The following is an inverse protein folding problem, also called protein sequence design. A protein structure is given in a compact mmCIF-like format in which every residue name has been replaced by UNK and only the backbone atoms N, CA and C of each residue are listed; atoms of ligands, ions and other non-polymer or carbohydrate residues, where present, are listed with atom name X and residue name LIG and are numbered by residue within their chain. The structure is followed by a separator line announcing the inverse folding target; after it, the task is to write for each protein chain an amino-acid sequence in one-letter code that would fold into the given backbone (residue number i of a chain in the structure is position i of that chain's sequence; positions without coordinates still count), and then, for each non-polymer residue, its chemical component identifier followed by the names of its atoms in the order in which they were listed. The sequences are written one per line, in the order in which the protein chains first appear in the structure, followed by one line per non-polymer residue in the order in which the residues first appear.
data_IF_887293158018
#
_entry.id   IF_887293158018
#
_cell.length_a   1.000
_cell.length_b   1.000
_cell.length_c   1.000
_cell.angle_alpha   90.00
_cell.angle_beta   90.00
_cell.angle_gamma   90.00
#
_symmetry.space_group_name_H-M   'P 1'
#
loop_
_entity.id
_entity.type
_entity.pdbx_description
1 polymer ?
#
# COMPACT_ATOMS: atom_id res chain seq x y z
N UNK A 1 -6.18 4.06 -35.07
CA UNK A 1 -4.61 4.01 -34.24
C UNK A 1 -4.93 4.29 -32.66
N UNK A 2 -5.21 3.37 -31.91
CA UNK A 2 -5.85 4.34 -30.43
C UNK A 2 -6.00 2.85 -29.52
N UNK A 3 -5.36 2.11 -29.72
CA UNK A 3 -5.64 0.59 -28.76
C UNK A 3 -3.75 0.73 -27.99
N UNK A 4 -2.60 1.39 -28.50
CA UNK A 4 -1.49 0.52 -28.10
C UNK A 4 -1.59 2.13 -27.02
N UNK A 5 -2.30 3.22 -26.70
CA UNK A 5 -1.92 4.44 -25.51
C UNK A 5 -2.22 4.16 -24.25
N UNK A 6 -3.76 3.06 -24.26
CA UNK A 6 -4.88 3.03 -23.40
C UNK A 6 -3.73 2.21 -22.15
N UNK A 7 -2.82 1.16 -22.38
CA UNK A 7 -2.08 0.27 -22.22
C UNK A 7 -1.09 0.80 -21.49
N UNK A 8 0.02 1.47 -21.87
CA UNK A 8 0.82 2.17 -21.59
C UNK A 8 0.43 3.25 -20.50
N UNK A 9 -0.37 4.45 -20.51
CA UNK A 9 -1.29 5.03 -19.60
C UNK A 9 -1.72 4.19 -18.35
N UNK A 10 -2.36 3.09 -18.71
CA UNK A 10 -2.35 2.27 -17.31
C UNK A 10 -1.10 1.81 -16.76
N UNK A 11 -0.15 1.16 -17.36
CA UNK A 11 1.09 0.65 -16.83
C UNK A 11 1.70 1.72 -16.04
N UNK A 12 2.36 2.78 -16.72
CA UNK A 12 2.21 4.42 -16.62
C UNK A 12 1.53 4.79 -14.97
N UNK A 13 0.43 4.56 -14.93
CA UNK A 13 -0.68 4.81 -13.70
C UNK A 13 0.15 3.71 -12.76
N UNK A 14 0.17 2.82 -12.69
CA UNK A 14 0.54 1.66 -11.38
C UNK A 14 2.16 2.21 -11.44
N UNK A 15 3.13 2.69 -11.90
CA UNK A 15 4.59 3.24 -11.42
C UNK A 15 4.29 4.37 -11.31
N UNK A 16 3.06 5.01 -10.73
CA UNK A 16 3.28 6.38 -10.35
C UNK A 16 3.30 6.37 -9.65
N UNK A 17 3.61 7.84 -8.86
CA UNK A 17 3.78 7.97 -6.86
C UNK A 17 2.39 7.92 -6.78
N UNK A 18 1.53 8.50 -7.32
CA UNK A 18 -0.32 8.20 -7.13
C UNK A 18 -0.20 7.12 -7.11
N UNK A 19 0.06 5.93 -7.73
CA UNK A 19 -0.80 4.74 -7.63
C UNK A 19 -0.06 4.40 -6.58
N UNK A 20 1.95 4.19 -6.16
CA UNK A 20 2.14 4.24 -4.79
C UNK A 20 1.58 4.41 -3.53
N UNK A 21 1.27 6.19 -3.71
CA UNK A 21 1.12 6.94 -2.28
C UNK A 21 -0.45 6.06 -1.88
N UNK A 22 -1.36 6.38 -3.19
CA UNK A 22 -2.45 5.38 -2.87
C UNK A 22 -2.62 3.99 -1.67
N UNK A 23 -2.10 2.96 -2.58
CA UNK A 23 -1.89 1.61 -2.33
C UNK A 23 -1.20 1.49 -0.83
N UNK A 24 -0.39 2.56 -0.57
CA UNK A 24 0.41 2.61 0.99
C UNK A 24 -0.84 2.96 2.18
N UNK A 25 -1.54 3.70 1.55
CA UNK A 25 -2.73 4.10 2.44
C UNK A 25 -4.26 3.27 2.09
N UNK A 26 -4.21 2.13 1.07
CA UNK A 26 -5.18 1.48 1.41
C UNK A 26 -4.52 -0.05 1.50
N UNK A 27 -3.28 0.11 1.96
CA UNK A 27 -2.74 -1.55 2.38
C UNK A 27 -2.17 -1.55 3.50
N UNK A 28 -1.63 -0.29 4.09
CA UNK A 28 -0.98 -0.29 5.69
C UNK A 28 -1.90 0.73 6.37
N UNK A 29 -2.56 -0.10 7.20
CA UNK A 29 -3.22 0.08 8.37
C UNK A 29 -3.45 -0.57 9.30
N UNK A 30 -3.97 0.27 10.79
CA UNK A 30 -3.88 -0.98 12.25
C UNK A 30 -5.37 -1.58 12.18
N UNK A 31 -5.29 -2.75 12.56
CA UNK A 31 -6.78 -3.71 12.50
C UNK A 31 -7.76 -3.31 13.44
N UNK A 32 -8.61 -3.60 12.48
CA UNK A 32 -10.19 -2.96 13.80
C UNK A 32 -10.38 -1.67 13.20
N UNK A 33 -9.44 -0.88 12.16
CA UNK A 33 -10.02 0.33 11.53
C UNK A 33 -9.87 0.37 10.01
N UNK A 34 -10.28 1.55 9.63
CA UNK A 34 -10.49 1.47 7.90
C UNK A 34 -9.12 2.12 7.64
N UNK A 35 -9.27 2.23 6.12
CA UNK A 35 -7.43 3.12 5.78
C UNK A 35 -7.10 3.95 6.34
N UNK A 36 -5.78 4.86 5.97
CA UNK A 36 -5.19 5.88 6.74
C UNK A 36 -6.56 7.21 5.38
N UNK A 37 -6.59 8.73 5.97
CA UNK A 37 -7.27 9.57 5.28
C UNK A 37 -5.92 10.39 5.15
N UNK A 38 -6.04 11.50 4.23
CA UNK A 38 -4.85 12.47 3.84
C UNK A 38 -5.35 13.47 5.38
N UNK A 39 -5.92 13.35 6.01
CA UNK A 39 -5.75 14.69 7.17
C UNK A 39 -5.65 13.82 8.26
N UNK A 40 -5.26 12.57 8.19
CA UNK A 40 -4.53 12.01 9.56
C UNK A 40 -3.06 12.30 9.50
N UNK A 41 -2.44 12.00 7.75
CA UNK A 41 -0.98 12.45 7.68
C UNK A 41 -0.92 13.46 7.74
N UNK A 42 -1.76 14.33 7.54
CA UNK A 42 -1.46 16.20 7.90
C UNK A 42 -1.39 16.54 9.20
N UNK A 43 -2.31 15.87 9.88
CA UNK A 43 -1.99 15.93 11.89
C UNK A 43 -0.79 15.34 12.22
N UNK A 44 -0.51 14.39 11.96
CA UNK A 44 0.68 13.44 12.09
C UNK A 44 1.66 14.56 11.82
N UNK A 45 2.08 14.62 10.30
CA UNK A 45 2.73 15.80 10.26
C UNK A 45 2.78 17.10 11.11
N UNK A 46 2.00 17.91 11.66
CA UNK A 46 1.69 18.98 12.39
C UNK A 46 1.84 18.49 13.69
N UNK A 47 1.71 17.82 14.32
CA UNK A 47 1.99 16.81 15.32
C UNK A 47 3.44 17.18 15.86
N UNK A 48 4.46 17.28 14.90
CA UNK A 48 6.23 17.54 14.35
C UNK A 48 6.37 18.63 14.33
N UNK A 49 5.61 19.32 13.63
CA UNK A 49 6.55 21.04 13.39
C UNK A 49 6.57 20.82 12.08
N UNK A 50 5.85 19.81 11.23
CA UNK A 50 6.33 19.74 9.66
C UNK A 50 4.77 20.22 9.54
N UNK A 51 4.64 20.32 7.89
CA UNK A 51 3.99 20.77 7.57
C UNK A 51 3.60 20.42 5.73
N UNK A 52 2.47 19.84 5.43
CA UNK A 52 2.03 19.53 4.40
C UNK A 52 0.31 20.00 4.09
N UNK A 53 0.42 20.42 3.21
CA UNK A 53 -1.10 21.23 2.75
C UNK A 53 -1.97 20.07 2.19
N UNK A 54 -3.06 19.97 2.94
CA UNK A 54 -3.76 18.77 2.47
C UNK A 54 -4.57 19.12 0.97
N UNK A 55 -4.38 20.35 -0.25
CA UNK A 55 -4.66 20.44 -1.14
C UNK A 55 -3.76 19.43 -1.96
N UNK A 56 -2.33 19.77 -1.95
CA UNK A 56 -1.29 19.07 -2.20
C UNK A 56 -1.01 17.68 -2.15
N UNK A 57 -1.49 17.61 -1.08
CA UNK A 57 -1.25 15.93 -0.98
C UNK A 57 -2.88 15.34 -1.57
N UNK A 58 -3.66 15.85 -1.75
CA UNK A 58 -4.54 15.56 -2.65
C UNK A 58 -4.30 15.70 -4.36
N UNK A 59 -3.46 16.50 -4.41
CA UNK A 59 -2.81 16.49 -5.96
C UNK A 59 -2.23 15.50 -6.09
N UNK A 60 -1.05 15.09 -5.40
CA UNK A 60 -0.29 13.94 -5.42
C UNK A 60 -0.95 12.65 -5.33
N UNK A 61 -2.29 12.43 -4.69
CA UNK A 61 -3.13 11.65 -4.94
C UNK A 61 -3.89 11.08 -5.88
N UNK A 62 -3.69 12.19 -6.66
CA UNK A 62 -4.95 12.34 -8.33
C UNK A 62 -3.86 12.04 -9.33
N UNK A 63 -2.41 12.61 -9.06
CA UNK A 63 -1.69 12.68 -9.87
C UNK A 63 -1.63 13.86 -10.82
N UNK A 64 -2.43 14.68 -10.19
CA UNK A 64 -2.08 16.48 -10.97
C UNK A 64 -0.77 16.51 -10.82
N UNK A 65 -0.23 16.25 -9.36
CA UNK A 65 1.45 16.84 -8.79
C UNK A 65 2.08 15.18 -9.01
N UNK A 66 2.87 15.36 -9.99
CA UNK A 66 3.40 13.81 -10.22
C UNK A 66 4.96 14.05 -9.03
N UNK A 67 5.91 15.27 -9.59
CA UNK A 67 7.05 15.38 -8.56
C UNK A 67 7.06 16.15 -7.51
N UNK A 68 6.99 15.17 -6.55
CA UNK A 68 6.82 15.93 -5.10
C UNK A 68 8.62 16.33 -4.68
N UNK A 69 8.91 16.90 -3.61
CA UNK A 69 10.24 17.50 -3.57
C UNK A 69 10.39 16.27 -2.04
N UNK A 70 11.72 15.73 -2.24
CA UNK A 70 12.42 14.63 -2.19
C UNK A 70 11.95 14.83 -0.44
N UNK A 71 12.03 15.98 0.59
CA UNK A 71 11.50 16.21 1.65
C UNK A 71 10.14 15.73 1.86
N UNK A 72 9.24 15.86 1.33
CA UNK A 72 7.69 15.38 1.11
C UNK A 72 7.92 13.94 0.78
N UNK A 73 8.35 13.06 -0.09
CA UNK A 73 8.81 12.02 0.22
C UNK A 73 9.08 11.06 1.14
N UNK A 74 9.81 11.81 1.18
CA UNK A 74 10.49 11.12 3.38
C UNK A 74 9.49 11.71 4.57
N UNK A 75 8.92 12.39 4.42
CA UNK A 75 7.59 12.51 5.45
C UNK A 75 6.56 11.89 5.30
N UNK A 76 6.44 11.32 3.60
CA UNK A 76 5.22 10.45 3.62
C UNK A 76 5.89 9.00 3.49
N UNK A 77 6.92 8.67 3.43
CA UNK A 77 7.70 7.49 3.86
C UNK A 77 7.65 7.10 5.58
N UNK A 78 7.97 7.92 5.99
CA UNK A 78 8.04 8.09 7.35
C UNK A 78 6.76 7.82 8.37
N UNK A 79 6.15 8.55 7.48
CA UNK A 79 4.50 8.61 8.12
C UNK A 79 3.86 7.24 7.77
N UNK A 80 4.08 5.94 6.93
CA UNK A 80 3.89 4.50 6.71
C UNK A 80 4.99 3.99 7.59
N UNK A 81 5.90 4.17 7.84
CA UNK A 81 7.17 3.26 8.44
C UNK A 81 7.91 2.60 7.69
N UNK A 82 7.68 3.37 5.94
CA UNK A 82 9.07 2.55 4.81
C UNK A 82 9.73 4.02 5.37
N UNK A 83 10.71 2.69 3.71
CA UNK A 83 11.75 3.49 3.21
C UNK A 83 11.51 4.20 1.74
N UNK A 84 11.90 5.65 2.11
CA UNK A 84 11.25 6.41 0.84
C UNK A 84 12.24 6.27 -0.61
N UNK A 85 12.95 4.78 -0.42
CA UNK A 85 13.00 4.43 -2.03
C UNK A 85 12.26 3.63 -2.51
N UNK A 86 11.09 3.19 -1.55
CA UNK A 86 10.07 3.11 -2.42
C UNK A 86 9.26 3.65 -3.61
N UNK A 87 9.48 4.94 -3.40
CA UNK A 87 9.01 5.47 -4.31
C UNK A 87 10.73 6.77 -5.25
N UNK A 88 11.39 6.66 -5.02
CA UNK A 88 12.85 7.00 -5.82
C UNK A 88 13.34 5.93 -6.70
N UNK A 89 13.04 4.63 -5.88
CA UNK A 89 13.07 3.74 -7.04
C UNK A 89 12.86 2.15 -6.46
N UNK A 90 11.21 1.98 -7.03
CA UNK A 90 10.57 1.23 -7.54
C UNK A 90 11.16 0.19 -7.73
N UNK A 91 11.96 -0.20 -8.67
CA UNK A 91 12.64 -1.57 -9.51
C UNK A 91 13.51 -2.24 -8.48
N UNK A 92 13.93 -1.32 -7.31
CA UNK A 92 15.03 -1.62 -6.24
C UNK A 92 14.18 -3.22 -5.81
N UNK A 93 14.88 -3.61 -5.39
CA UNK A 93 15.21 -4.98 -4.65
C UNK A 93 14.11 -4.77 -2.80
N UNK A 94 13.79 -3.37 -2.45
CA UNK A 94 12.97 -3.07 -1.17
C UNK A 94 12.17 -2.63 -1.90
N UNK A 95 11.41 -2.02 -3.00
CA UNK A 95 10.72 -1.73 -4.00
C UNK A 95 10.13 -3.09 -4.17
N UNK A 96 10.08 -4.26 -4.49
CA UNK A 96 9.73 -5.18 -4.96
C UNK A 96 9.30 -6.33 -3.93
N UNK A 97 10.13 -6.20 -2.57
CA UNK A 97 9.87 -6.82 -1.31
C UNK A 97 8.72 -6.28 -1.15
N UNK A 98 8.64 -4.80 -0.87
CA UNK A 98 7.81 -3.97 -0.22
C UNK A 98 6.33 -4.39 -0.87
N UNK A 99 6.46 -4.78 -2.16
CA UNK A 99 5.25 -4.59 -3.24
C UNK A 99 4.66 -6.29 -2.99
N UNK A 100 5.54 -6.59 -2.45
CA UNK A 100 4.92 -8.20 -2.13
C UNK A 100 4.70 -8.32 -0.96
N UNK A 101 4.72 -7.89 0.05
CA UNK A 101 4.72 -7.57 1.30
C UNK A 101 2.85 -6.97 1.38
N UNK A 102 2.61 -5.78 1.01
CA UNK A 102 1.45 -5.09 0.69
C UNK A 102 0.24 -5.77 -0.18
N UNK A 103 0.97 -6.62 -0.80
CA UNK A 103 0.02 -7.95 -1.71
C UNK A 103 -0.85 -8.56 -0.54
N UNK A 104 0.41 -8.66 0.30
CA UNK A 104 -0.29 -10.08 1.21
C UNK A 104 -1.22 -9.54 2.50
N UNK A 105 -0.57 -7.91 2.71
CA UNK A 105 -1.44 -7.40 3.89
C UNK A 105 -2.90 -7.18 3.24
N UNK A 106 -2.72 -6.61 1.50
CA UNK A 106 -4.37 -6.72 1.41
C UNK A 106 -5.30 -7.69 1.13
N UNK A 107 -4.62 -9.12 1.28
CA UNK A 107 -5.43 -10.03 1.70
C UNK A 107 -5.66 -10.49 2.63
N UNK A 108 -4.66 -10.05 3.56
CA UNK A 108 -4.96 -10.78 5.50
C UNK A 108 -5.93 -9.44 5.87
N UNK A 109 -6.08 -8.36 5.33
CA UNK A 109 -7.38 -7.48 5.51
C UNK A 109 -8.95 -8.32 4.79
N UNK A 110 -8.71 -9.10 4.16
CA UNK A 110 -10.49 -9.56 3.92
C UNK A 110 -10.57 -10.55 5.14
N UNK A 111 -12.32 -10.13 5.58
CA UNK A 111 -12.74 -10.69 7.21
C UNK A 111 -12.43 -12.42 6.53
N UNK A 112 -12.81 -12.97 5.16
CA UNK A 112 -13.06 -14.30 5.16
C UNK A 112 -11.72 -14.91 5.59
N UNK A 113 -10.98 -14.49 4.96
CA UNK A 113 -9.08 -14.84 4.60
C UNK A 113 -8.78 -14.60 6.26
N UNK A 114 -9.09 -13.92 7.01
CA UNK A 114 -8.44 -13.61 8.65
C UNK A 114 -9.77 -14.53 9.39
N UNK A 115 -11.04 -15.12 9.03
CA UNK A 115 -11.52 -15.78 9.40
C UNK A 115 -11.38 -17.26 9.33
N UNK A 116 -10.45 -17.74 7.91
CA UNK A 116 -10.25 -19.13 7.54
C UNK A 116 -8.61 -19.03 7.77
N UNK A 117 -8.26 -18.21 8.05
CA UNK A 117 -6.89 -18.43 9.04
C UNK A 117 -7.07 -18.53 10.90
N UNK A 118 -7.98 -17.61 11.05
CA UNK A 118 -8.18 -18.10 12.20
C UNK A 118 -8.81 -19.33 12.93
N UNK A 119 -9.48 -19.99 11.85
CA UNK A 119 -10.00 -21.20 12.09
C UNK A 119 -8.92 -22.62 11.93
N UNK A 120 -8.32 -22.12 10.98
CA UNK A 120 -7.19 -23.18 10.39
C UNK A 120 -5.66 -23.51 11.54
N UNK A 121 -5.74 -22.24 12.22
CA UNK A 121 -4.52 -22.11 13.16
C UNK A 121 -5.55 -23.35 14.63
N UNK A 122 -6.38 -23.42 15.04
CA UNK A 122 -7.13 -24.07 15.65
C UNK A 122 -7.59 -25.64 15.63
N UNK A 123 -7.23 -25.72 14.33
CA UNK A 123 -7.07 -27.11 14.38
C UNK A 123 -5.63 -27.73 14.24
N UNK A 124 -6.00 -28.77 14.46
CA UNK A 124 -4.43 -29.96 14.18
C UNK A 124 -4.00 -30.34 13.20
N UNK A 125 -2.42 -30.15 13.02
CA UNK A 125 -1.77 -30.52 11.61
C UNK A 125 -2.28 -31.59 10.84
N UNK A 126 -2.68 -32.54 11.11
CA UNK A 126 -3.10 -33.79 10.44
C UNK A 126 -4.20 -33.17 9.23
N UNK A 127 -5.27 -32.68 10.55
CA UNK A 127 -6.41 -32.29 10.13
C UNK A 127 -6.22 -30.58 8.77
N UNK A 128 -5.64 -30.18 9.03
CA UNK A 128 -5.11 -29.25 8.52
C UNK A 128 -4.40 -29.15 7.00
N UNK A 129 -3.54 -30.44 6.76
CA UNK A 129 -2.88 -30.70 5.99
C UNK A 129 -3.88 -31.26 4.84
N UNK A 130 -4.63 -32.48 5.34
CA UNK A 130 -5.92 -33.04 4.73
C UNK A 130 -6.84 -32.05 4.13
N UNK A 131 -7.46 -30.66 4.82
CA UNK A 131 -7.66 -29.51 3.98
C UNK A 131 -7.24 -28.70 2.75
N UNK A 132 -5.79 -28.52 3.00
CA UNK A 132 -4.78 -28.16 2.22
C UNK A 132 -4.89 -28.81 1.13
N UNK A 133 -4.65 -30.51 1.24
CA UNK A 133 -4.69 -31.27 0.15
C UNK A 133 -5.77 -31.36 -0.79
N UNK A 134 -6.80 -30.90 0.06
CA UNK A 134 -8.71 -31.63 -0.95
C UNK A 134 -8.56 -30.11 -1.57
N UNK A 135 -8.31 -28.74 -1.04
CA UNK A 135 -8.03 -27.87 -1.85
C UNK A 135 -7.10 -27.76 -2.70
N UNK A 136 -6.33 -28.43 -2.67
CA UNK A 136 -5.51 -28.66 -4.19
C UNK A 136 -4.24 -27.11 -3.88
N UNK A 137 -3.73 -27.15 -2.97
CA UNK A 137 -2.73 -25.96 -2.30
C UNK A 137 -1.55 -27.06 -0.98
#
# INVERSE_FOLDING_TARGET
MTTTQTAADAAARSDSFAAQLNRLFSSIYPPGRGPYTSQELVRWLGMRGLALSAPYLSQLRTGERKRPSEQTVEMIAEFFGIRSEYFTSPESGYGEWLDSELRWLEVAHDPDVRRLTTMLTALDTDTREQLMSAAGI
#
